data_IF_179904390271
#
_entry.id   IF_179904390271
#
_cell.length_a   1.000
_cell.length_b   1.000
_cell.length_c   1.000
_cell.angle_alpha   90.00
_cell.angle_beta   90.00
_cell.angle_gamma   90.00
#
_symmetry.space_group_name_H-M   'P 1'
#
loop_
_entity.id
_entity.type
_entity.pdbx_description
1 polymer ?
#
# COMPACT_ATOMS: atom_id res chain seq x y z
N UNK A 1 -20.42 -62.70 18.89
CA UNK A 1 -19.36 -61.45 17.82
C UNK A 1 -20.05 -60.02 17.88
N UNK A 2 -19.99 -59.19 18.54
CA UNK A 2 -20.32 -57.90 18.78
C UNK A 2 -19.67 -57.05 18.17
N UNK A 3 -20.06 -56.61 16.74
CA UNK A 3 -19.64 -55.31 16.34
C UNK A 3 -20.61 -53.85 16.08
N UNK A 4 -20.26 -53.22 17.17
CA UNK A 4 -21.32 -52.45 17.60
C UNK A 4 -20.44 -51.13 16.30
N UNK A 5 -21.46 -50.70 15.62
CA UNK A 5 -21.40 -49.40 14.23
C UNK A 5 -21.62 -48.39 15.08
N UNK A 6 -20.15 -47.43 15.41
CA UNK A 6 -20.50 -46.06 15.66
C UNK A 6 -19.75 -45.24 14.57
N UNK A 7 -21.31 -45.06 13.39
CA UNK A 7 -21.06 -44.35 11.85
C UNK A 7 -21.72 -42.85 12.14
N UNK A 8 -21.80 -42.49 13.65
CA UNK A 8 -22.45 -40.99 13.77
C UNK A 8 -21.57 -39.95 13.90
N UNK A 9 -20.03 -40.54 14.41
CA UNK A 9 -19.13 -39.24 15.24
C UNK A 9 -18.20 -38.49 13.70
N UNK A 10 -17.92 -39.42 13.13
CA UNK A 10 -17.10 -39.04 11.57
C UNK A 10 -17.80 -38.06 10.86
N UNK A 11 -19.10 -38.27 10.81
CA UNK A 11 -19.79 -37.02 9.75
C UNK A 11 -20.28 -35.66 10.93
N UNK A 12 -19.87 -35.87 11.96
CA UNK A 12 -20.16 -34.09 12.91
C UNK A 12 -18.93 -33.77 12.98
N UNK A 13 -17.77 -34.38 12.86
CA UNK A 13 -16.60 -34.12 13.26
C UNK A 13 -15.69 -33.22 12.09
N UNK A 14 -16.33 -33.94 10.59
CA UNK A 14 -15.98 -33.23 9.52
C UNK A 14 -17.03 -32.00 8.92
N UNK A 15 -18.09 -31.79 9.84
CA UNK A 15 -19.42 -30.60 9.48
C UNK A 15 -18.91 -29.92 10.56
N UNK A 16 -18.14 -29.45 11.49
CA UNK A 16 -17.70 -28.58 13.07
C UNK A 16 -15.98 -28.23 12.64
N UNK A 17 -15.14 -28.98 11.27
CA UNK A 17 -13.75 -28.23 11.15
C UNK A 17 -14.61 -27.39 9.77
N UNK A 18 -15.36 -27.37 8.54
CA UNK A 18 -15.71 -26.15 7.74
C UNK A 18 -16.18 -24.96 8.34
N UNK A 19 -16.27 -24.86 9.52
CA UNK A 19 -17.15 -24.11 10.76
C UNK A 19 -16.04 -22.81 10.83
N UNK A 20 -15.31 -23.25 10.81
CA UNK A 20 -13.56 -22.39 11.66
C UNK A 20 -12.91 -22.07 10.70
N UNK A 21 -13.10 -21.66 9.41
CA UNK A 21 -12.17 -21.06 8.80
C UNK A 21 -12.81 -19.98 7.75
N UNK A 22 -12.92 -18.86 8.42
CA UNK A 22 -14.07 -17.76 7.94
C UNK A 22 -14.13 -16.63 8.28
N UNK A 23 -13.07 -15.95 9.40
CA UNK A 23 -13.08 -14.64 9.78
C UNK A 23 -11.54 -14.08 9.25
N UNK A 24 -11.35 -13.99 7.91
CA UNK A 24 -10.41 -13.53 7.40
C UNK A 24 -11.07 -11.85 7.42
N UNK A 25 -10.19 -11.16 8.48
CA UNK A 25 -10.20 -9.53 9.33
C UNK A 25 -10.14 -9.52 7.63
N UNK A 26 -10.91 -9.03 7.43
CA UNK A 26 -10.13 -7.61 6.13
C UNK A 26 -10.46 -6.41 6.91
N UNK A 27 -9.34 -6.74 7.29
CA UNK A 27 -8.36 -5.02 7.53
C UNK A 27 -8.41 -4.21 6.62
N UNK A 28 -8.74 -3.29 6.59
CA UNK A 28 -8.90 -2.22 5.11
C UNK A 28 -7.38 -2.58 4.39
N UNK A 29 -6.67 -3.08 3.58
CA UNK A 29 -6.10 -3.34 2.83
C UNK A 29 -5.64 -2.19 2.29
N UNK A 30 -4.84 -1.36 3.24
CA UNK A 30 -4.36 0.17 2.97
C UNK A 30 -3.63 -0.26 1.34
N UNK A 31 -4.34 0.41 0.18
CA UNK A 31 -3.90 0.25 -0.56
C UNK A 31 -2.78 0.04 -0.65
N UNK A 32 -1.61 -0.84 -1.30
CA UNK A 32 -0.27 -0.89 -1.04
C UNK A 32 0.24 -0.04 -2.05
N UNK A 33 0.28 1.12 -2.07
CA UNK A 33 1.00 2.32 -2.75
C UNK A 33 2.26 1.87 -3.22
N UNK A 34 3.25 1.25 -2.21
CA UNK A 34 4.13 0.57 -2.95
C UNK A 34 4.33 -0.41 -4.39
N UNK A 35 3.62 -0.87 -4.12
CA UNK A 35 2.93 -2.31 -4.82
C UNK A 35 2.35 -1.47 -6.52
N UNK A 36 2.21 -0.81 -6.28
CA UNK A 36 1.45 0.06 -7.39
C UNK A 36 2.35 1.61 -7.90
N UNK A 37 3.18 2.27 -6.99
CA UNK A 37 4.41 3.05 -6.95
C UNK A 37 5.36 1.80 -8.21
N UNK A 38 5.72 0.70 -7.58
CA UNK A 38 6.71 -0.52 -8.06
C UNK A 38 6.49 -1.02 -10.18
N UNK A 39 4.83 -0.79 -9.86
CA UNK A 39 3.96 -1.14 -11.17
C UNK A 39 4.12 -0.35 -11.99
N UNK A 40 4.14 0.79 -11.62
CA UNK A 40 4.03 2.33 -13.08
C UNK A 40 5.27 3.02 -12.90
N UNK A 41 6.05 2.67 -12.22
CA UNK A 41 7.65 3.04 -12.26
C UNK A 41 8.42 3.16 -13.36
N UNK A 42 8.36 2.20 -14.16
CA UNK A 42 8.86 1.65 -15.50
C UNK A 42 8.08 1.89 -17.11
N UNK A 43 7.28 2.56 -16.47
CA UNK A 43 6.42 3.46 -17.83
C UNK A 43 6.32 5.17 -17.52
N UNK A 44 6.85 5.61 -16.33
CA UNK A 44 7.25 6.66 -16.15
C UNK A 44 8.89 7.16 -16.72
N UNK A 45 8.81 8.34 -17.22
CA UNK A 45 9.77 9.17 -17.70
C UNK A 45 10.00 10.49 -17.36
N UNK A 46 10.55 11.26 -18.43
CA UNK A 46 10.99 12.49 -18.27
C UNK A 46 10.14 13.77 -17.77
N UNK A 47 8.89 13.79 -18.14
CA UNK A 47 7.89 14.21 -17.85
C UNK A 47 6.89 13.65 -16.73
N UNK A 48 7.05 13.00 -16.05
CA UNK A 48 6.00 12.46 -15.16
C UNK A 48 6.67 13.05 -13.98
N UNK A 49 5.61 13.51 -12.85
CA UNK A 49 5.70 13.92 -11.27
C UNK A 49 5.57 12.62 -10.56
N UNK A 50 5.98 12.91 -9.58
CA UNK A 50 5.80 12.13 -8.41
C UNK A 50 5.70 13.93 -7.13
N UNK A 51 4.40 13.56 -6.96
CA UNK A 51 4.63 14.95 -5.55
C UNK A 51 4.09 13.85 -4.21
N UNK A 52 5.12 14.06 -3.19
CA UNK A 52 4.70 13.91 -1.83
C UNK A 52 4.63 14.66 -0.93
N UNK A 53 3.17 14.93 -0.51
CA UNK A 53 2.39 15.98 0.32
C UNK A 53 2.06 15.58 0.99
N UNK A 54 1.69 16.47 2.72
CA UNK A 54 0.96 15.80 3.68
C UNK A 54 -0.43 16.00 3.32
N UNK A 55 -1.31 15.71 4.21
CA UNK A 55 -3.11 15.74 3.97
C UNK A 55 -3.30 16.96 3.72
N UNK A 56 -2.79 17.96 4.36
CA UNK A 56 -3.41 19.72 3.70
C UNK A 56 -3.39 19.92 2.24
N UNK A 57 -2.34 18.59 1.42
CA UNK A 57 -2.65 19.46 -0.14
C UNK A 57 -4.03 19.09 -0.22
N UNK A 58 -4.28 19.51 -1.34
CA UNK A 58 -5.78 20.01 -2.06
C UNK A 58 -5.59 18.23 -3.03
N UNK A 59 -7.13 17.61 -2.58
CA UNK A 59 -7.67 16.70 -3.30
C UNK A 59 -7.81 16.99 -4.52
N UNK A 60 -6.61 16.58 -5.52
CA UNK A 60 -6.78 16.85 -6.90
C UNK A 60 -7.45 16.11 -8.03
N UNK A 61 -8.47 16.57 -8.97
CA UNK A 61 -8.69 15.63 -9.65
C UNK A 61 -9.06 15.99 -11.30
N UNK A 62 -7.94 16.73 -11.50
CA UNK A 62 -7.72 16.67 -13.55
C UNK A 62 -7.11 15.41 -13.85
N UNK A 63 -7.37 15.21 -15.25
CA UNK A 63 -6.92 14.22 -15.96
C UNK A 63 -5.91 13.84 -15.79
N UNK A 64 -5.28 12.65 -15.28
CA UNK A 64 -3.74 12.34 -15.59
C UNK A 64 -3.33 12.75 -14.19
N UNK A 65 -3.97 13.09 -13.13
CA UNK A 65 -3.58 12.98 -11.42
C UNK A 65 -3.96 11.99 -11.17
N UNK A 66 -3.18 10.88 -10.61
CA UNK A 66 -3.67 9.79 -9.14
C UNK A 66 -2.80 10.46 -8.07
N UNK A 67 -3.72 10.64 -7.45
CA UNK A 67 -3.34 10.91 -5.90
C UNK A 67 -3.95 9.19 -4.76
N UNK A 68 -2.86 9.27 -4.21
CA UNK A 68 -3.21 7.59 -3.26
C UNK A 68 -2.55 8.28 -1.92
N UNK A 69 -3.76 7.36 -0.85
CA UNK A 69 -2.94 7.97 0.81
C UNK A 69 -2.22 6.82 1.27
N UNK A 70 -0.78 7.28 1.50
CA UNK A 70 -0.07 6.47 1.62
C UNK A 70 -0.38 5.08 3.04
N UNK A 71 -0.52 6.31 4.19
CA UNK A 71 -0.71 6.09 5.51
C UNK A 71 0.82 5.44 6.64
N UNK A 72 1.57 6.60 5.45
CA UNK A 72 2.84 6.27 6.11
C UNK A 72 3.21 7.62 6.68
N UNK A 73 4.33 8.15 7.30
CA UNK A 73 4.71 9.60 7.62
C UNK A 73 5.42 10.11 6.34
N UNK A 74 5.75 11.34 5.99
CA UNK A 74 6.16 12.33 5.19
C UNK A 74 7.69 11.83 4.53
N UNK A 75 8.64 11.93 5.88
CA UNK A 75 10.19 11.09 5.82
C UNK A 75 9.99 9.69 5.31
N UNK A 76 8.93 8.71 6.06
CA UNK A 76 9.31 7.31 5.23
C UNK A 76 8.61 7.08 4.02
N UNK A 77 7.61 8.25 3.39
CA UNK A 77 7.30 7.94 2.00
C UNK A 77 8.44 8.27 1.20
N UNK A 78 9.27 9.89 1.55
CA UNK A 78 10.13 9.93 0.81
C UNK A 78 11.20 9.19 0.56
N UNK A 79 11.79 8.37 1.68
CA UNK A 79 13.18 7.24 1.80
C UNK A 79 12.52 5.98 0.83
N UNK A 80 11.31 5.38 0.84
CA UNK A 80 10.64 4.42 0.23
C UNK A 80 10.29 4.80 -1.44
N UNK A 81 10.20 5.98 -1.33
CA UNK A 81 10.06 6.22 -3.12
C UNK A 81 11.55 6.78 -3.98
N UNK A 82 12.36 7.18 -3.11
CA UNK A 82 13.48 7.35 -3.54
C UNK A 82 14.66 5.82 -3.66
N UNK A 83 13.80 5.34 -2.65
CA UNK A 83 14.85 3.52 -2.85
C UNK A 83 14.27 2.92 -3.96
N UNK A 84 12.89 2.95 -4.14
CA UNK A 84 12.13 2.52 -5.17
C UNK A 84 12.98 3.16 -6.68
N UNK A 85 13.27 4.58 -6.75
CA UNK A 85 13.78 4.94 -7.69
C UNK A 85 15.05 4.58 -8.50
N UNK A 86 16.07 4.44 -7.07
CA UNK A 86 17.50 4.34 -7.26
C UNK A 86 17.40 2.43 -7.97
N UNK A 87 16.53 1.84 -7.96
CA UNK A 87 16.30 0.58 -8.64
C UNK A 87 16.29 0.23 -10.40
N UNK A 88 15.78 1.90 -10.64
CA UNK A 88 15.45 1.87 -11.72
C UNK A 88 16.92 2.17 -12.45
N UNK A 89 17.28 1.60 -13.65
CA UNK A 89 18.40 1.33 -14.49
C UNK A 89 18.15 2.99 -15.74
N UNK A 90 16.96 3.29 -15.93
CA UNK A 90 16.83 4.42 -17.16
C UNK A 90 16.01 5.81 -16.41
N UNK A 91 15.31 6.01 -15.12
CA UNK A 91 15.56 6.97 -14.52
C UNK A 91 16.19 7.75 -13.66
N UNK A 92 16.51 8.93 -13.67
CA UNK A 92 16.71 9.81 -12.53
C UNK A 92 15.81 11.03 -12.28
N UNK A 93 15.71 10.93 -10.95
CA UNK A 93 14.81 11.99 -10.39
C UNK A 93 15.64 12.91 -10.29
N UNK A 94 15.04 14.32 -10.88
CA UNK A 94 15.37 15.93 -10.66
C UNK A 94 14.41 15.75 -8.81
N UNK A 95 14.86 16.31 -7.65
CA UNK A 95 14.83 16.74 -6.59
C UNK A 95 14.32 18.02 -6.39
N UNK A 96 12.66 18.52 -6.19
CA UNK A 96 12.34 19.38 -5.78
C UNK A 96 11.27 19.37 -4.84
N UNK A 97 12.06 20.53 -3.75
CA UNK A 97 11.36 21.09 -2.65
C UNK A 97 10.64 21.87 -2.65
N UNK A 98 9.61 22.58 -1.95
CA UNK A 98 8.93 23.14 -1.52
C UNK A 98 9.74 24.83 -1.24
N UNK A 99 9.71 25.74 -2.00
CA UNK A 99 10.51 27.05 -1.09
C UNK A 99 10.59 27.42 0.08
N UNK A 100 8.96 27.21 -0.01
CA UNK A 100 8.07 27.71 1.68
C UNK A 100 8.49 26.73 2.58
N UNK A 101 9.19 25.86 2.35
CA UNK A 101 9.74 24.72 3.50
C UNK A 101 11.02 25.51 4.43
N UNK A 102 11.18 26.45 3.31
CA UNK A 102 12.81 26.84 4.32
C UNK A 102 12.38 28.40 5.32
N UNK A 103 11.21 28.93 4.80
CA UNK A 103 10.58 29.70 5.39
C UNK A 103 9.46 29.25 6.73
N UNK A 104 9.29 28.68 6.78
CA UNK A 104 8.17 28.31 7.94
C UNK A 104 9.28 27.44 8.63
N UNK A 105 9.44 27.93 10.12
CA UNK A 105 10.16 27.04 10.66
C UNK A 105 9.48 25.65 11.81
N UNK A 106 9.65 23.98 11.00
CA UNK A 106 9.12 23.08 11.87
C UNK A 106 9.45 22.96 13.71
N UNK A 107 8.49 24.18 14.15
CA UNK A 107 8.79 24.03 15.49
C UNK A 107 7.66 22.94 16.31
N UNK A 108 7.72 22.18 16.88
CA UNK A 108 7.01 21.41 17.57
C UNK A 108 6.30 21.98 18.72
#
# INVERSE_FOLDING_TARGET
MNTRIRSGGLLVALLLGLAATGCATSGKRASDWRTQLTRELPVLGHRNWIVIADSAYPAQTSPGIETRYTGAGQVETVRDVLATLDGLSHVRPVVHLDAELAAVPETL
#
